data_IF_367967548647
#
_entry.id   IF_367967548647
#
_cell.length_a   1.000
_cell.length_b   1.000
_cell.length_c   1.000
_cell.angle_alpha   90.00
_cell.angle_beta   90.00
_cell.angle_gamma   90.00
#
_symmetry.space_group_name_H-M   'P 1'
#
loop_
_entity.id
_entity.type
_entity.pdbx_description
1 polymer ?
#
# COMPACT_ATOMS: atom_id res chain seq x y z
N UNK A 1 -34.86 -18.13 -9.85
CA UNK A 1 -33.67 -18.55 -9.62
C UNK A 1 -32.78 -18.48 -11.04
N UNK A 2 -31.52 -18.22 -10.66
CA UNK A 2 -30.86 -18.14 -11.98
C UNK A 2 -30.70 -19.55 -12.48
N UNK A 3 -30.57 -19.12 -14.01
CA UNK A 3 -30.62 -20.21 -14.81
C UNK A 3 -29.00 -21.06 -14.99
N UNK A 4 -28.65 -21.54 -14.67
CA UNK A 4 -27.10 -21.93 -14.58
C UNK A 4 -26.69 -22.11 -16.09
N UNK A 5 -25.51 -21.68 -16.41
CA UNK A 5 -25.02 -21.23 -18.01
C UNK A 5 -25.00 -22.43 -18.43
N UNK A 6 -24.88 -22.54 -19.93
CA UNK A 6 -24.61 -24.07 -20.35
C UNK A 6 -23.27 -24.55 -20.05
N UNK A 7 -22.35 -23.40 -20.62
CA UNK A 7 -20.96 -23.43 -20.41
C UNK A 7 -20.22 -24.39 -18.61
N UNK A 8 -21.19 -24.23 -17.56
CA UNK A 8 -21.23 -24.91 -16.73
C UNK A 8 -21.50 -26.02 -15.99
N UNK A 9 -20.97 -26.70 -15.34
CA UNK A 9 -21.53 -28.28 -15.27
C UNK A 9 -22.58 -27.81 -13.55
N UNK A 10 -23.95 -28.51 -14.12
CA UNK A 10 -24.81 -27.78 -12.94
C UNK A 10 -24.64 -29.31 -11.72
N UNK A 11 -23.85 -29.78 -11.86
CA UNK A 11 -23.73 -30.69 -10.28
C UNK A 11 -22.21 -30.08 -9.49
N UNK A 12 -20.97 -29.62 -10.42
CA UNK A 12 -20.01 -29.51 -9.90
C UNK A 12 -19.68 -28.23 -9.98
N UNK A 13 -19.94 -27.03 -10.63
CA UNK A 13 -20.28 -25.84 -10.66
C UNK A 13 -18.92 -25.71 -11.46
N UNK A 14 -18.33 -26.84 -11.74
CA UNK A 14 -17.21 -26.35 -12.84
C UNK A 14 -17.37 -25.65 -13.84
N UNK A 15 -16.20 -24.72 -14.72
CA UNK A 15 -16.33 -24.84 -16.13
C UNK A 15 -16.19 -25.88 -17.29
N UNK A 16 -16.77 -26.06 -18.28
CA UNK A 16 -16.80 -27.12 -19.41
C UNK A 16 -16.05 -26.82 -20.24
N UNK A 17 -15.24 -28.08 -20.47
CA UNK A 17 -14.02 -27.63 -21.88
C UNK A 17 -13.97 -26.68 -23.04
N UNK A 18 -15.89 -26.63 -22.97
CA UNK A 18 -16.27 -25.72 -24.20
C UNK A 18 -16.24 -24.41 -23.37
N UNK A 19 -16.37 -24.29 -22.13
CA UNK A 19 -15.98 -22.85 -21.52
C UNK A 19 -14.29 -22.43 -21.55
N UNK A 20 -13.26 -23.06 -21.31
CA UNK A 20 -12.34 -23.07 -21.56
C UNK A 20 -11.63 -22.94 -22.43
N UNK A 21 -11.68 -23.59 -23.82
CA UNK A 21 -11.41 -23.36 -25.01
C UNK A 21 -11.67 -21.99 -25.71
N UNK A 22 -12.93 -21.28 -25.16
CA UNK A 22 -13.49 -19.89 -25.74
C UNK A 22 -13.00 -19.16 -25.19
N UNK A 23 -12.42 -19.34 -23.47
CA UNK A 23 -11.46 -18.14 -22.82
C UNK A 23 -10.20 -18.38 -23.29
N UNK A 24 -9.82 -19.45 -23.74
CA UNK A 24 -7.66 -19.38 -24.19
C UNK A 24 -7.70 -18.23 -24.99
N UNK A 25 -8.10 -17.80 -25.77
CA UNK A 25 -7.55 -16.59 -26.85
C UNK A 25 -7.85 -15.52 -26.12
N UNK A 26 -8.27 -15.04 -24.87
CA UNK A 26 -8.00 -13.88 -23.97
C UNK A 26 -7.27 -13.63 -22.77
N UNK A 27 -6.92 -14.54 -22.20
CA UNK A 27 -6.04 -14.75 -21.28
C UNK A 27 -5.24 -14.12 -21.13
N UNK A 28 -3.59 -13.80 -22.68
CA UNK A 28 -2.99 -13.10 -22.46
C UNK A 28 -2.95 -11.75 -22.31
N UNK A 29 -4.24 -11.31 -22.99
CA UNK A 29 -4.84 -9.68 -23.20
C UNK A 29 -5.15 -9.72 -22.01
N UNK A 30 -6.20 -10.22 -21.18
CA UNK A 30 -6.41 -9.75 -19.91
C UNK A 30 -5.21 -10.01 -18.82
N UNK A 31 -4.38 -11.11 -19.05
CA UNK A 31 -3.16 -11.11 -18.21
C UNK A 31 -2.26 -9.96 -18.39
N UNK A 32 -2.12 -9.39 -19.49
CA UNK A 32 -1.15 -7.95 -19.90
C UNK A 32 -2.11 -6.87 -19.25
N UNK A 33 -3.45 -6.83 -19.18
CA UNK A 33 -4.36 -5.40 -18.68
C UNK A 33 -3.99 -5.58 -17.19
N UNK A 34 -4.61 -6.89 -17.09
CA UNK A 34 -4.03 -6.99 -15.22
C UNK A 34 -2.56 -6.13 -14.82
N UNK A 35 -1.49 -6.64 -15.31
CA UNK A 35 -0.30 -6.35 -15.06
C UNK A 35 -0.31 -4.93 -15.42
N UNK A 36 -0.90 -4.36 -16.28
CA UNK A 36 -0.95 -2.32 -16.58
C UNK A 36 -1.42 -2.22 -15.36
N UNK A 37 -2.78 -2.31 -14.93
CA UNK A 37 -3.09 -1.79 -13.93
C UNK A 37 -2.68 -2.15 -12.47
N UNK A 38 -2.28 -2.76 -12.18
CA UNK A 38 -1.22 -3.48 -10.94
C UNK A 38 0.24 -2.65 -11.03
N UNK A 39 0.59 -2.67 -12.43
CA UNK A 39 2.09 -1.97 -12.23
C UNK A 39 2.24 -0.58 -12.20
N UNK A 40 0.51 -0.02 -12.93
CA UNK A 40 0.59 1.62 -12.99
C UNK A 40 0.71 1.87 -11.07
N UNK A 41 -0.80 1.41 -10.47
CA UNK A 41 -0.86 1.15 -9.62
C UNK A 41 0.01 1.29 -8.31
N UNK A 42 0.79 0.31 -8.41
CA UNK A 42 2.16 0.09 -7.61
C UNK A 42 3.50 0.70 -7.97
N UNK A 43 3.38 1.31 -9.27
CA UNK A 43 4.59 2.01 -9.19
C UNK A 43 4.12 3.91 -8.89
N UNK A 44 2.91 4.00 -9.32
CA UNK A 44 2.27 5.52 -7.89
C UNK A 44 2.96 5.47 -6.73
N UNK A 45 2.11 3.92 -5.80
CA UNK A 45 2.23 4.32 -4.52
C UNK A 45 3.55 3.80 -3.93
N UNK A 46 4.60 3.15 -4.83
CA UNK A 46 6.21 3.07 -4.48
C UNK A 46 6.69 4.22 -4.34
N UNK A 47 6.46 4.81 -5.45
CA UNK A 47 7.03 6.50 -5.80
C UNK A 47 6.73 7.53 -4.99
N UNK A 48 5.32 7.73 -4.41
CA UNK A 48 5.32 8.48 -3.58
C UNK A 48 5.55 8.00 -2.41
N UNK A 49 5.68 6.65 -1.87
CA UNK A 49 6.16 6.38 -0.62
C UNK A 49 7.66 6.89 -0.83
N UNK A 50 8.49 6.32 -1.53
CA UNK A 50 9.50 6.92 -1.39
C UNK A 50 10.14 8.05 -1.61
N UNK A 51 9.33 9.46 -2.27
CA UNK A 51 9.06 10.41 -2.31
C UNK A 51 9.06 11.32 -0.88
N UNK A 52 8.07 11.14 -0.69
CA UNK A 52 7.21 11.25 1.39
C UNK A 52 8.94 10.91 1.99
N UNK A 53 9.58 9.84 1.90
CA UNK A 53 10.61 9.48 2.57
C UNK A 53 11.65 9.68 2.35
N UNK A 54 12.07 10.76 1.41
CA UNK A 54 13.02 11.45 1.11
C UNK A 54 13.43 12.59 1.74
N UNK A 55 12.72 13.23 2.89
CA UNK A 55 13.40 14.34 3.31
C UNK A 55 13.14 14.07 4.86
N UNK A 56 13.71 13.18 5.32
CA UNK A 56 13.94 12.69 6.96
C UNK A 56 14.43 13.93 7.86
N UNK A 57 15.07 15.24 7.20
CA UNK A 57 15.67 16.18 7.73
C UNK A 57 14.72 17.27 7.56
N UNK A 58 14.04 17.70 8.46
CA UNK A 58 12.79 18.66 8.72
C UNK A 58 13.79 20.13 9.11
N UNK A 59 15.02 20.22 7.85
CA UNK A 59 15.60 21.33 8.09
C UNK A 59 15.39 22.66 7.52
N UNK A 60 14.27 22.72 6.98
CA UNK A 60 13.47 23.44 6.07
C UNK A 60 12.65 24.18 6.94
N UNK A 61 12.25 23.52 7.92
CA UNK A 61 10.72 23.68 9.27
C UNK A 61 12.40 24.67 9.93
N UNK A 62 11.25 26.08 10.00
CA UNK A 62 12.16 27.31 10.84
C UNK A 62 11.86 26.95 12.33
N UNK A 63 13.06 26.66 12.85
CA UNK A 63 12.59 26.17 14.43
C UNK A 63 11.42 27.98 15.40
N UNK A 64 10.87 27.48 15.74
CA UNK A 64 9.83 28.90 16.08
C UNK A 64 10.97 29.33 17.63
N UNK A 65 11.13 30.77 17.64
CA UNK A 65 12.02 31.21 18.96
C UNK A 65 10.91 30.68 20.13
N UNK A 66 12.25 29.85 20.92
CA UNK A 66 11.86 29.50 22.81
C UNK A 66 12.06 29.91 23.45
N UNK A 67 11.31 30.48 24.03
CA UNK A 67 11.60 31.10 25.43
C UNK A 67 12.97 30.32 26.39
N UNK A 68 14.13 30.62 26.91
CA UNK A 68 14.86 29.57 27.40
C UNK A 68 13.87 29.22 28.97
N UNK A 69 13.26 29.38 29.41
CA UNK A 69 12.31 28.70 30.63
C UNK A 69 11.78 27.29 29.78
N UNK A 70 11.44 27.45 28.77
CA UNK A 70 10.13 26.26 28.42
C UNK A 70 11.62 25.27 27.57
N UNK A 71 12.90 25.66 27.29
CA UNK A 71 13.77 25.09 26.55
C UNK A 71 14.34 23.96 27.57
N UNK A 72 14.25 24.79 28.70
CA UNK A 72 15.11 24.23 30.10
C UNK A 72 13.98 22.48 30.17
N UNK A 73 12.78 23.35 30.62
CA UNK A 73 11.43 22.57 30.75
C UNK A 73 10.64 20.89 29.56
N UNK A 74 10.84 21.90 28.46
CA UNK A 74 11.35 20.62 27.12
C UNK A 74 12.77 19.10 27.15
N UNK A 75 13.74 19.57 27.69
CA UNK A 75 14.97 18.58 27.35
C UNK A 75 14.85 17.78 29.07
N UNK A 76 14.70 18.33 30.44
CA UNK A 76 14.25 17.68 31.23
C UNK A 76 13.54 16.25 30.78
N UNK A 77 11.97 16.90 29.92
CA UNK A 77 11.07 15.52 29.60
C UNK A 77 11.77 15.12 28.56
N UNK A 78 12.07 15.65 27.32
CA UNK A 78 13.20 14.59 26.39
C UNK A 78 14.02 13.61 27.41
N UNK A 79 14.54 13.85 28.05
CA UNK A 79 15.70 13.05 28.82
C UNK A 79 14.84 12.04 29.76
N UNK A 80 13.62 12.15 30.46
CA UNK A 80 12.74 11.16 31.19
C UNK A 80 12.17 10.86 30.50
N UNK A 81 11.71 11.15 29.16
CA UNK A 81 11.14 9.85 27.79
C UNK A 81 12.30 8.79 27.25
N UNK A 82 13.11 9.52 27.27
CA UNK A 82 14.66 9.18 26.62
C UNK A 82 14.89 7.73 27.73
N UNK A 83 14.80 8.20 29.07
CA UNK A 83 14.97 6.79 30.06
C UNK A 83 14.04 6.10 29.94
N UNK A 84 12.57 6.17 29.87
CA UNK A 84 11.38 5.05 30.23
C UNK A 84 11.59 4.40 29.02
N UNK A 85 12.18 5.15 28.07
CA UNK A 85 12.13 4.09 26.63
C UNK A 85 13.39 3.00 26.69
N UNK A 86 14.65 3.55 27.32
CA UNK A 86 15.40 2.63 27.41
C UNK A 86 15.22 1.80 29.08
N UNK A 87 14.22 1.65 29.21
CA UNK A 87 13.72 0.63 31.04
C UNK A 87 12.75 -0.16 30.06
N UNK A 88 12.63 0.10 28.70
CA UNK A 88 11.01 -1.06 28.81
C UNK A 88 11.41 -1.87 27.05
#
# INVERSE_FOLDING_TARGET
MLEPSPYQDPRTWKMTPAMIRARAPFFKKNMMGLLLLVGVTGTIYTYTYRMLNKDTSFADVPIPPIDEKELEQLKKEYELEKAKRAQK
#
